data_IF_750605158703
#
_entry.id   IF_750605158703
#
_cell.length_a   1.000
_cell.length_b   1.000
_cell.length_c   1.000
_cell.angle_alpha   90.00
_cell.angle_beta   90.00
_cell.angle_gamma   90.00
#
_symmetry.space_group_name_H-M   'P 1'
#
loop_
_entity.id
_entity.type
_entity.pdbx_description
1 polymer ?
#
# COMPACT_ATOMS: atom_id res chain seq x y z
N UNK A 1 -13.18 -19.77 -11.99
CA UNK A 1 -14.07 -19.03 -10.73
C UNK A 1 -12.29 -18.64 -10.00
N UNK A 2 -11.72 -17.50 -9.92
CA UNK A 2 -10.43 -16.78 -9.48
C UNK A 2 -11.14 -16.83 -8.22
N UNK A 3 -10.63 -17.06 -6.75
CA UNK A 3 -11.30 -16.53 -5.64
C UNK A 3 -10.29 -15.20 -5.17
N UNK A 4 -10.51 -13.62 -5.04
CA UNK A 4 -10.35 -12.73 -4.63
C UNK A 4 -9.75 -13.10 -3.31
N UNK A 5 -8.19 -13.43 -2.51
CA UNK A 5 -7.89 -13.39 -1.25
C UNK A 5 -7.63 -12.15 -0.74
N UNK A 6 -7.66 -11.05 -1.89
CA UNK A 6 -7.73 -9.33 -1.11
C UNK A 6 -8.78 -9.16 -0.60
N UNK A 7 -8.42 -8.18 0.39
CA UNK A 7 -9.62 -7.78 1.11
C UNK A 7 -10.47 -6.38 0.32
N UNK A 8 -11.60 -6.53 0.06
CA UNK A 8 -12.50 -5.77 -0.98
C UNK A 8 -13.09 -4.93 -0.25
N UNK A 9 -13.62 -3.78 -0.25
CA UNK A 9 -13.92 -2.80 0.27
C UNK A 9 -15.14 -1.75 -0.20
N UNK A 10 -16.35 -1.27 0.02
CA UNK A 10 -17.27 -1.01 -0.87
C UNK A 10 -17.46 1.08 -0.88
N UNK A 11 -16.81 1.12 -1.92
CA UNK A 11 -16.59 2.70 -2.21
C UNK A 11 -18.02 3.40 -2.30
N UNK A 12 -18.10 4.44 -1.79
CA UNK A 12 -19.59 5.14 -1.88
C UNK A 12 -19.60 6.23 -2.70
N UNK A 13 -18.18 6.63 -3.40
CA UNK A 13 -17.84 7.78 -4.32
C UNK A 13 -17.79 7.34 -5.41
N UNK A 14 -17.42 5.69 -5.70
CA UNK A 14 -18.18 5.23 -7.12
C UNK A 14 -19.11 4.31 -7.04
N UNK A 15 -19.42 3.91 -5.96
CA UNK A 15 -20.35 2.72 -5.78
C UNK A 15 -20.18 1.10 -6.15
N UNK A 16 -19.33 1.28 -5.97
CA UNK A 16 -18.27 -0.24 -6.75
C UNK A 16 -18.04 -0.73 -5.32
N UNK A 17 -17.12 -2.23 -5.42
CA UNK A 17 -16.21 -2.76 -4.84
C UNK A 17 -14.98 -2.30 -5.16
N UNK A 18 -14.24 -2.22 -4.30
CA UNK A 18 -12.66 -1.44 -4.40
C UNK A 18 -11.63 -2.82 -3.74
N UNK A 19 -10.76 -2.52 -4.71
CA UNK A 19 -9.53 -3.77 -3.97
C UNK A 19 -9.04 -2.46 -2.74
N UNK A 20 -8.07 -3.33 -1.66
CA UNK A 20 -8.03 -2.53 -0.58
C UNK A 20 -6.06 -2.92 -0.31
N UNK A 21 -6.10 -4.36 -1.01
CA UNK A 21 -4.62 -4.18 -0.86
C UNK A 21 -3.87 -3.53 -2.23
N UNK A 22 -4.28 -2.51 -3.17
CA UNK A 22 -3.98 -1.54 -3.89
C UNK A 22 -3.45 -0.31 -3.09
N UNK A 23 -2.41 0.40 -3.47
CA UNK A 23 -2.58 1.98 -2.62
C UNK A 23 -3.44 2.66 -2.96
N UNK A 24 -4.00 3.60 -1.88
CA UNK A 24 -5.16 4.49 -2.34
C UNK A 24 -5.42 5.20 -3.78
N UNK A 25 -3.82 6.03 -3.99
CA UNK A 25 -3.47 5.97 -5.06
C UNK A 25 -3.53 5.69 -6.44
N UNK A 26 -3.71 3.98 -6.64
CA UNK A 26 -4.15 3.39 -7.71
C UNK A 26 -5.13 3.25 -7.77
N UNK A 27 -5.91 3.19 -6.77
CA UNK A 27 -7.63 3.08 -6.47
C UNK A 27 -8.38 4.20 -7.22
N UNK A 28 -7.37 5.51 -6.74
CA UNK A 28 -7.95 7.00 -7.16
C UNK A 28 -7.45 6.75 -8.77
N UNK A 29 -6.76 6.43 -9.40
CA UNK A 29 -5.94 6.49 -10.96
C UNK A 29 -7.04 5.70 -11.29
N UNK A 30 -7.46 4.44 -10.97
CA UNK A 30 -8.32 3.67 -11.39
C UNK A 30 -10.08 3.73 -11.61
N UNK A 31 -10.12 4.68 -10.85
CA UNK A 31 -12.03 5.29 -10.48
C UNK A 31 -12.03 6.50 -10.46
N UNK A 32 -10.84 7.19 -11.07
CA UNK A 32 -11.01 8.13 -11.65
C UNK A 32 -11.61 9.26 -10.18
N UNK A 33 -10.88 9.08 -9.06
CA UNK A 33 -11.59 10.12 -8.25
C UNK A 33 -10.84 11.46 -7.68
N UNK A 34 -11.65 12.54 -7.96
CA UNK A 34 -11.29 13.68 -7.93
C UNK A 34 -9.79 14.23 -7.26
N UNK A 35 -8.34 15.12 -7.01
CA UNK A 35 -7.46 15.61 -6.67
C UNK A 35 -8.18 16.52 -5.09
N UNK A 36 -7.74 16.13 -4.24
CA UNK A 36 -8.41 16.53 -2.94
C UNK A 36 -9.65 15.71 -2.31
N UNK A 37 -10.14 14.67 -2.70
CA UNK A 37 -11.03 14.44 -2.03
C UNK A 37 -11.12 13.37 -1.13
N UNK A 38 -11.62 13.56 -0.03
CA UNK A 38 -11.38 13.10 1.16
C UNK A 38 -12.23 11.44 1.47
N UNK A 39 -10.99 10.61 1.13
CA UNK A 39 -11.95 9.21 0.68
C UNK A 39 -12.66 8.58 1.87
N UNK A 40 -13.58 8.33 1.83
CA UNK A 40 -13.64 7.52 2.68
C UNK A 40 -13.36 6.50 3.74
N UNK A 41 -12.91 5.59 2.57
CA UNK A 41 -11.64 4.21 2.33
C UNK A 41 -10.37 4.88 2.62
N UNK A 42 -10.03 5.98 3.02
CA UNK A 42 -8.66 6.37 3.69
C UNK A 42 -7.98 5.87 5.11
N UNK A 43 -6.73 5.13 4.28
CA UNK A 43 -6.45 4.44 6.12
C UNK A 43 -6.84 3.25 5.79
N UNK A 44 -7.44 2.73 4.84
CA UNK A 44 -7.62 0.88 4.69
C UNK A 44 -7.23 0.41 3.27
N UNK A 45 -6.77 1.13 2.74
CA UNK A 45 -5.46 0.70 1.54
C UNK A 45 -3.90 0.35 2.16
N UNK A 46 -3.76 -0.81 1.37
CA UNK A 46 -2.30 -0.71 1.65
C UNK A 46 -1.10 0.03 1.35
N UNK A 47 -0.11 0.15 1.85
CA UNK A 47 0.97 1.10 1.80
C UNK A 47 1.41 0.72 0.56
N UNK A 48 2.19 -0.84 0.12
CA UNK A 48 2.34 -1.25 -0.89
C UNK A 48 1.76 -2.02 -1.65
N UNK A 49 1.65 -2.20 -2.60
CA UNK A 49 0.09 -2.77 -3.72
C UNK A 49 0.77 -4.59 -3.85
N UNK A 50 -0.01 -5.24 -2.64
CA UNK A 50 -0.07 -6.56 -3.07
C UNK A 50 0.83 -7.01 -1.95
N UNK A 51 0.82 -6.18 -0.80
CA UNK A 51 1.35 -6.73 0.47
C UNK A 51 0.58 -6.24 1.84
N UNK A 52 0.27 -6.83 2.06
CA UNK A 52 -0.11 -7.14 3.70
C UNK A 52 0.68 -6.25 4.77
N UNK A 53 0.14 -5.42 5.67
CA UNK A 53 0.64 -4.52 6.54
C UNK A 53 2.17 -5.03 7.34
N UNK A 54 1.81 -6.37 7.50
CA UNK A 54 3.12 -7.85 8.13
C UNK A 54 3.72 -7.63 7.94
N UNK A 55 3.83 -7.76 5.59
CA UNK A 55 5.24 -7.71 5.03
C UNK A 55 5.50 -6.93 4.69
N UNK A 56 4.71 -5.55 4.26
CA UNK A 56 5.34 -3.97 4.11
C UNK A 56 6.01 -3.70 5.45
N UNK A 57 5.67 -4.20 6.59
CA UNK A 57 6.60 -3.72 8.06
C UNK A 57 7.81 -4.54 7.96
N UNK A 58 8.30 -6.39 7.14
CA UNK A 58 9.18 -6.87 7.40
C UNK A 58 9.95 -6.27 6.35
N UNK A 59 9.59 -5.79 5.23
CA UNK A 59 10.21 -5.50 3.92
C UNK A 59 11.07 -4.18 4.39
N UNK A 60 10.30 -3.23 4.97
CA UNK A 60 11.20 -1.85 6.20
C UNK A 60 12.13 -2.26 6.45
N UNK A 61 11.85 -3.19 7.82
CA UNK A 61 13.28 -3.56 8.91
C UNK A 61 14.20 -4.12 7.66
N UNK A 62 14.29 -5.37 6.76
CA UNK A 62 14.53 -5.67 5.64
C UNK A 62 16.19 -4.18 5.26
N UNK A 63 15.22 -3.58 4.45
CA UNK A 63 15.82 -2.04 4.38
C UNK A 63 16.63 -1.33 5.21
N UNK A 64 16.10 -0.84 6.30
CA UNK A 64 16.88 -0.37 7.27
C UNK A 64 18.05 -1.51 7.39
N UNK A 65 18.21 -2.63 7.64
CA UNK A 65 19.10 -3.39 8.34
C UNK A 65 20.34 -3.56 7.46
N UNK A 66 19.70 -3.36 5.62
CA UNK A 66 20.65 -3.07 4.71
C UNK A 66 21.61 -1.66 4.70
N UNK A 67 20.96 -0.81 5.36
CA UNK A 67 21.23 0.39 5.31
C UNK A 67 22.25 0.61 6.29
N UNK A 68 21.38 0.57 7.46
CA UNK A 68 22.97 0.62 8.65
C UNK A 68 23.92 -0.41 8.24
N UNK A 69 24.24 -1.42 7.38
CA UNK A 69 25.15 -1.92 6.99
C UNK A 69 26.35 -1.58 5.82
N UNK A 70 25.63 -0.71 5.10
CA UNK A 70 25.94 0.15 4.37
C UNK A 70 26.99 1.32 4.90
N UNK A 71 26.29 1.99 5.89
CA UNK A 71 26.76 2.65 6.25
C UNK A 71 27.91 2.75 7.25
N UNK A 72 28.00 1.45 8.08
CA UNK A 72 28.93 1.04 8.49
C UNK A 72 30.22 0.53 7.95
N UNK A 73 29.61 0.08 6.64
CA UNK A 73 31.19 -0.51 5.64
C UNK A 73 31.75 0.76 5.17
N UNK A 74 30.92 2.20 5.17
CA UNK A 74 31.33 3.78 4.95
C UNK A 74 31.97 4.10 5.83
N UNK A 75 31.79 4.11 7.24
CA UNK A 75 32.48 4.91 8.41
C UNK A 75 34.18 4.09 8.79
N UNK A 76 34.04 2.62 7.79
CA UNK A 76 35.12 1.88 8.47
C UNK A 76 36.28 2.22 6.97
N UNK A 77 36.30 2.84 6.61
CA UNK A 77 36.87 3.47 5.04
C UNK A 77 37.31 4.46 5.01
#
# INVERSE_FOLDING_TARGET
MSIIDSPIGRCEAVHEMVLLDETQQECACEHGCPPGFDCPLAGYFAEVSGLSEEDAEMMKHAGECMKIREERIRMAA
#
